data_IF_277000083198
#
_entry.id   IF_277000083198
#
_cell.length_a   1.000
_cell.length_b   1.000
_cell.length_c   1.000
_cell.angle_alpha   90.00
_cell.angle_beta   90.00
_cell.angle_gamma   90.00
#
_symmetry.space_group_name_H-M   'P 1'
#
loop_
_entity.id
_entity.type
_entity.pdbx_description
1 polymer ?
#
# COMPACT_ATOMS: atom_id res chain seq x y z
N UNK A 1 11.30 -11.01 -17.99
CA UNK A 1 12.57 -11.29 -16.70
C UNK A 1 11.06 -11.06 -15.29
N UNK A 2 11.65 -11.47 -14.56
CA UNK A 2 10.95 -11.37 -13.19
C UNK A 2 11.27 -10.04 -12.78
N UNK A 3 9.80 -9.17 -12.27
CA UNK A 3 9.63 -8.13 -11.89
C UNK A 3 10.36 -7.99 -10.61
N UNK A 4 11.16 -6.53 -10.65
CA UNK A 4 11.75 -6.39 -9.36
C UNK A 4 10.99 -5.58 -8.48
N UNK A 5 10.66 -6.43 -7.57
CA UNK A 5 9.99 -5.90 -6.46
C UNK A 5 11.48 -4.93 -5.25
N UNK A 6 10.78 -3.99 -4.93
CA UNK A 6 12.02 -3.25 -3.75
C UNK A 6 11.32 -3.16 -2.94
N UNK A 7 11.76 -3.15 -1.64
CA UNK A 7 11.62 -3.12 0.19
C UNK A 7 11.77 -1.87 0.18
N UNK A 8 9.68 -1.63 0.49
CA UNK A 8 9.36 -0.19 0.50
C UNK A 8 9.01 0.74 1.74
N UNK A 9 9.04 -0.69 2.81
CA UNK A 9 8.65 -0.51 4.08
C UNK A 9 7.28 -0.45 4.95
N UNK A 10 7.24 -0.49 6.51
CA UNK A 10 6.17 -0.68 7.34
C UNK A 10 5.25 0.14 7.29
N UNK A 11 3.59 -0.12 7.73
CA UNK A 11 2.91 0.92 8.51
C UNK A 11 2.03 -0.56 9.17
N UNK A 12 1.67 0.36 10.19
CA UNK A 12 0.54 -0.38 11.79
C UNK A 12 -0.51 0.27 10.70
N UNK A 13 -1.85 -0.96 10.59
CA UNK A 13 -3.26 -0.21 9.85
C UNK A 13 -4.34 -0.63 10.87
N UNK A 14 -4.92 0.32 11.42
CA UNK A 14 -6.51 -0.24 11.72
C UNK A 14 -7.13 -0.75 10.46
N UNK A 15 -7.28 -2.00 10.38
CA UNK A 15 -8.13 -2.40 9.17
C UNK A 15 -9.14 -2.22 9.48
N UNK A 16 -10.15 -2.06 8.67
CA UNK A 16 -11.52 -1.93 8.01
C UNK A 16 -12.23 -2.78 7.54
N UNK A 17 -12.93 -3.33 8.02
CA UNK A 17 -13.88 -4.48 7.31
C UNK A 17 -14.55 -3.50 5.42
N UNK A 18 -14.86 -4.39 4.91
CA UNK A 18 -15.25 -3.86 3.77
C UNK A 18 -17.02 -2.65 3.88
N UNK A 19 -16.70 -1.62 3.87
CA UNK A 19 -17.55 -0.28 3.96
C UNK A 19 -19.02 -1.22 2.86
N UNK A 20 -20.15 -0.96 3.19
CA UNK A 20 -21.48 -1.20 2.63
C UNK A 20 -21.51 -0.67 1.56
N UNK A 21 -21.10 0.53 1.22
CA UNK A 21 -20.91 1.00 -0.41
C UNK A 21 -20.13 0.32 -1.23
N UNK A 22 -19.03 -0.52 -0.85
CA UNK A 22 -18.08 -1.36 -2.08
C UNK A 22 -18.89 -2.32 -2.36
N UNK A 23 -19.16 -2.44 -4.19
CA UNK A 23 -19.58 -3.83 -4.37
C UNK A 23 -19.24 -4.91 -4.59
N UNK A 24 -18.36 -5.45 -3.89
CA UNK A 24 -17.72 -6.65 -4.10
C UNK A 24 -17.65 -7.37 -3.26
N UNK A 25 -18.38 -8.44 -3.49
CA UNK A 25 -19.20 -9.22 -2.49
C UNK A 25 -17.81 -10.62 -2.29
N UNK A 26 -16.79 -10.76 -2.66
CA UNK A 26 -15.81 -11.46 -2.13
C UNK A 26 -15.01 -10.65 -1.19
N UNK A 27 -14.87 -9.56 -1.29
CA UNK A 27 -13.65 -8.33 0.15
C UNK A 27 -14.65 -9.00 1.07
N UNK A 28 -14.24 -9.55 2.38
CA UNK A 28 -14.14 -8.96 3.57
C UNK A 28 -13.78 -7.57 4.34
N UNK A 29 -12.42 -7.76 4.01
CA UNK A 29 -11.90 -6.31 4.62
C UNK A 29 -10.80 -5.50 3.61
N UNK A 30 -10.16 -4.64 3.91
CA UNK A 30 -9.51 -3.73 3.41
C UNK A 30 -8.05 -3.50 3.60
N UNK A 31 -7.30 -4.35 3.08
CA UNK A 31 -5.57 -4.39 3.06
C UNK A 31 -4.88 -3.28 2.38
N UNK A 32 -5.55 -2.31 1.96
CA UNK A 32 -4.65 -1.21 0.68
C UNK A 32 -3.41 -0.25 1.35
N UNK A 33 -2.24 -0.25 0.58
CA UNK A 33 -1.33 0.58 0.81
C UNK A 33 -1.97 2.37 1.30
N UNK A 34 -3.09 2.58 0.96
CA UNK A 34 -3.24 3.84 1.27
C UNK A 34 -4.32 4.20 2.46
N UNK A 35 -4.55 5.26 2.86
CA UNK A 35 -4.88 4.84 4.05
C UNK A 35 -6.74 5.81 4.10
N UNK A 36 -7.11 5.61 2.91
CA UNK A 36 -8.76 6.13 2.85
C UNK A 36 -9.78 5.27 3.18
N UNK A 37 -9.72 4.16 3.05
CA UNK A 37 -10.41 2.89 4.04
C UNK A 37 -9.87 2.64 5.44
N UNK A 38 -8.62 1.99 5.14
CA UNK A 38 -8.27 1.25 6.37
C UNK A 38 -6.82 2.50 6.81
N UNK A 39 -7.94 2.84 7.68
CA UNK A 39 -6.57 4.12 9.08
C UNK A 39 -5.20 3.65 8.87
N UNK A 40 -4.10 4.15 8.57
CA UNK A 40 -2.74 3.96 9.63
C UNK A 40 -2.66 4.56 11.02
N UNK A 41 -1.93 4.36 11.78
CA UNK A 41 -1.21 4.70 12.74
C UNK A 41 -0.73 6.40 12.39
N UNK A 42 0.49 6.36 11.56
CA UNK A 42 0.43 7.65 10.75
C UNK A 42 -0.51 8.62 10.89
N UNK A 43 -1.80 8.45 10.32
CA UNK A 43 -2.78 8.78 10.79
C UNK A 43 -2.63 10.19 12.26
N UNK A 44 -2.66 10.00 13.08
CA UNK A 44 -2.45 10.12 14.24
C UNK A 44 -1.46 10.67 14.41
N UNK A 45 -0.43 10.48 14.33
CA UNK A 45 1.03 11.59 14.47
C UNK A 45 1.43 12.59 14.19
N UNK A 46 1.95 13.85 14.10
CA UNK A 46 2.13 14.91 13.49
C UNK A 46 2.92 15.16 13.21
N UNK A 47 4.39 14.99 13.01
CA UNK A 47 5.65 14.84 11.98
C UNK A 47 6.14 13.97 12.17
N UNK A 48 6.82 13.21 11.22
CA UNK A 48 7.75 12.19 11.10
C UNK A 48 8.59 11.84 9.57
N UNK A 49 9.47 11.35 9.88
CA UNK A 49 10.70 11.11 8.73
C UNK A 49 9.87 9.81 7.82
N UNK A 50 9.40 9.96 6.72
CA UNK A 50 9.36 9.42 5.70
C UNK A 50 10.27 8.71 4.82
N UNK A 51 10.86 7.53 3.88
CA UNK A 51 11.41 6.78 3.29
C UNK A 51 11.00 6.89 1.77
N UNK A 52 10.64 7.91 1.46
CA UNK A 52 10.42 8.05 0.10
C UNK A 52 8.89 7.25 -0.77
N UNK A 53 8.11 6.51 0.24
CA UNK A 53 7.03 5.83 0.03
C UNK A 53 6.39 6.26 1.02
N UNK A 54 6.01 6.83 1.61
CA UNK A 54 5.80 7.55 2.94
C UNK A 54 5.42 6.52 4.07
N UNK A 55 6.34 5.32 4.39
CA UNK A 55 6.68 4.45 5.24
C UNK A 55 7.51 4.13 6.23
N UNK A 56 7.36 3.54 7.27
CA UNK A 56 8.58 2.86 7.81
C UNK A 56 9.79 2.48 7.66
N UNK A 57 10.92 2.44 7.90
CA UNK A 57 11.89 1.21 7.93
C UNK A 57 11.86 -0.14 8.60
N UNK A 58 11.18 -0.12 9.43
CA UNK A 58 10.98 -1.08 10.53
C UNK A 58 10.10 -0.66 11.78
N UNK A 59 9.73 -2.10 12.44
CA UNK A 59 8.83 -1.92 13.12
C UNK A 59 8.96 -1.52 14.55
N UNK A 60 10.50 -1.16 14.80
CA UNK A 60 10.94 -1.04 15.90
C UNK A 60 10.82 0.73 16.00
N UNK A 61 10.90 1.26 14.72
CA UNK A 61 10.75 2.74 14.60
C UNK A 61 8.90 3.19 14.51
N UNK A 62 8.05 2.35 14.00
CA UNK A 62 7.00 2.65 14.41
C UNK A 62 6.76 2.27 16.07
N UNK A 63 7.06 1.45 16.81
CA UNK A 63 6.88 1.78 18.17
C UNK A 63 7.40 2.39 19.02
N UNK A 64 8.83 2.83 18.34
CA UNK A 64 9.18 4.36 19.07
C UNK A 64 8.70 5.30 18.59
N UNK A 65 7.91 5.61 17.55
CA UNK A 65 7.33 6.83 17.30
C UNK A 65 6.14 7.03 17.51
N UNK A 66 5.30 5.88 17.72
CA UNK A 66 4.22 5.98 18.23
C UNK A 66 4.28 5.98 20.09
N UNK A 67 4.90 5.49 20.75
CA UNK A 67 5.48 6.05 22.34
C UNK A 67 5.93 7.49 22.50
N UNK A 68 6.90 7.62 21.41
CA UNK A 68 7.03 9.20 21.86
C UNK A 68 6.09 10.16 21.09
N UNK A 69 4.83 10.09 20.88
CA UNK A 69 3.88 10.84 19.95
C UNK A 69 2.15 10.09 20.91
N UNK A 70 2.41 9.25 22.05
CA UNK A 70 1.60 8.81 22.63
C UNK A 70 -0.07 8.06 21.83
N UNK A 71 0.69 7.60 21.02
CA UNK A 71 -0.29 6.34 19.94
C UNK A 71 -0.53 5.11 20.05
N UNK A 72 -1.48 4.07 20.84
CA UNK A 72 -1.22 3.23 20.50
C UNK A 72 -1.73 2.20 19.31
N UNK A 73 -0.79 1.47 19.54
CA UNK A 73 -0.95 0.49 18.53
C UNK A 73 -1.90 -0.71 18.46
N UNK A 74 -2.31 -0.53 20.00
CA UNK A 74 -3.49 -1.82 19.77
C UNK A 74 -4.34 -1.90 19.13
N UNK A 75 -4.87 -2.98 18.53
CA UNK A 75 -5.54 -3.42 17.44
C UNK A 75 -5.41 -2.54 16.18
N UNK A 76 -4.18 -2.88 16.03
CA UNK A 76 -3.47 -2.76 14.80
C UNK A 76 -2.74 -3.88 14.04
N UNK A 77 -3.01 -4.05 12.74
CA UNK A 77 -2.10 -5.07 12.29
C UNK A 77 -0.99 -4.55 11.46
N UNK A 78 -0.16 -5.21 11.70
CA UNK A 78 1.58 -4.91 10.89
C UNK A 78 1.54 -5.11 9.59
N UNK A 79 1.98 -4.40 8.64
CA UNK A 79 2.04 -5.09 7.55
C UNK A 79 3.33 -4.72 6.95
N UNK A 80 3.93 -4.92 5.96
CA UNK A 80 5.23 -5.17 5.39
C UNK A 80 4.94 -4.72 3.57
N UNK A 81 5.92 -3.96 3.01
CA UNK A 81 5.00 -3.58 1.79
C UNK A 81 6.70 -3.78 0.63
N UNK A 82 6.60 -4.57 -0.47
CA UNK A 82 7.15 -4.12 -1.65
C UNK A 82 6.89 -3.08 -2.64
N UNK A 83 7.43 -2.28 -3.33
CA UNK A 83 7.28 -1.52 -4.33
C UNK A 83 7.51 -2.14 -5.70
N UNK A 84 6.77 -2.19 -6.66
CA UNK A 84 7.31 -1.99 -7.95
C UNK A 84 8.20 -1.37 -8.71
N UNK A 85 9.41 -1.20 -9.69
CA UNK A 85 10.28 -0.86 -9.55
C UNK A 85 10.13 0.50 -10.52
N UNK A 86 9.08 0.13 -11.55
CA UNK A 86 8.31 0.90 -12.27
C UNK A 86 7.03 1.68 -11.96
N UNK A 87 6.44 2.91 -12.42
CA UNK A 87 5.32 3.18 -12.11
C UNK A 87 4.62 3.26 -13.17
N UNK A 88 3.47 3.75 -13.93
CA UNK A 88 2.08 3.82 -15.14
C UNK A 88 2.12 5.37 -15.05
N UNK A 89 2.54 6.00 -15.98
CA UNK A 89 2.05 6.97 -16.13
C UNK A 89 1.66 7.70 -17.93
N UNK A 90 1.30 8.40 -17.85
CA UNK A 90 1.22 8.68 -19.85
C UNK A 90 1.07 7.16 -20.83
N UNK A 91 0.50 6.38 -19.91
CA UNK A 91 0.37 4.88 -20.94
C UNK A 91 1.46 4.64 -20.86
N UNK A 92 2.54 4.56 -20.28
CA UNK A 92 3.55 3.25 -19.75
C UNK A 92 4.18 3.16 -19.01
N UNK A 93 5.42 2.42 -19.31
CA UNK A 93 6.03 1.98 -17.89
C UNK A 93 7.11 2.91 -17.44
N UNK A 94 7.25 3.48 -16.61
CA UNK A 94 8.84 4.23 -16.16
C UNK A 94 9.66 3.98 -14.87
N UNK A 95 10.88 4.05 -14.93
CA UNK A 95 11.64 4.13 -13.53
C UNK A 95 11.30 4.89 -12.77
N UNK A 96 11.41 4.13 -11.69
CA UNK A 96 10.89 5.16 -10.71
C UNK A 96 11.43 4.93 -9.31
N UNK A 97 12.24 6.27 -8.69
CA UNK A 97 13.22 5.78 -7.41
C UNK A 97 12.44 7.04 -6.58
N UNK A 98 12.29 6.80 -5.05
CA UNK A 98 11.68 7.60 -4.32
C UNK A 98 12.74 8.25 -3.78
N UNK A 99 12.09 9.79 -3.60
CA UNK A 99 13.55 10.68 -3.01
C UNK A 99 12.94 10.72 -1.35
N UNK A 100 13.74 9.82 -0.78
CA UNK A 100 13.38 9.83 0.77
C UNK A 100 14.02 11.28 1.76
N UNK A 101 13.41 11.83 2.42
CA UNK A 101 13.71 12.50 3.95
C UNK A 101 14.64 12.80 4.45
N UNK A 102 15.08 11.21 4.94
CA UNK A 102 16.51 10.50 5.25
C UNK A 102 16.82 9.42 4.29
N UNK A 103 18.34 9.17 4.92
CA UNK A 103 19.02 8.19 4.34
C UNK A 103 18.10 6.35 5.28
N UNK A 104 17.52 5.50 3.97
CA UNK A 104 16.66 4.87 4.51
C UNK A 104 17.21 3.46 4.66
N UNK A 105 17.07 2.46 5.01
CA UNK A 105 17.63 1.07 4.96
C UNK A 105 16.42 0.22 5.39
N UNK A 106 15.61 -0.19 4.41
CA UNK A 106 14.31 -1.15 4.92
C UNK A 106 14.56 -2.76 5.49
N UNK A 107 14.35 -2.76 6.89
CA UNK A 107 14.17 -4.42 7.00
C UNK A 107 13.72 -5.02 6.44
N UNK A 108 14.10 -5.98 5.48
CA UNK A 108 13.55 -7.16 5.03
C UNK A 108 13.19 -8.52 6.17
N UNK A 109 11.27 -8.77 6.41
CA UNK A 109 11.45 -9.75 7.22
C UNK A 109 11.82 -10.87 6.94
N UNK A 110 11.87 -11.44 7.98
CA UNK A 110 12.35 -12.86 8.10
C UNK A 110 11.48 -13.96 7.88
N UNK A 111 9.83 -13.14 8.29
CA UNK A 111 9.01 -14.14 8.08
C UNK A 111 7.76 -13.07 7.69
N UNK A 112 7.00 -13.31 6.77
CA UNK A 112 6.01 -12.25 6.07
C UNK A 112 4.96 -13.67 5.25
N UNK A 113 3.85 -13.17 5.28
CA UNK A 113 2.69 -13.87 4.05
C UNK A 113 2.41 -12.70 2.98
N UNK A 114 2.55 -13.14 1.85
CA UNK A 114 1.86 -12.16 0.74
C UNK A 114 0.59 -12.51 0.70
N UNK A 115 -0.49 -11.29 0.94
CA UNK A 115 -1.69 -11.18 1.24
C UNK A 115 -2.13 -10.56 -0.52
N UNK A 116 -1.51 -9.79 -1.69
CA UNK A 116 -1.79 -9.83 -2.69
C UNK A 116 -1.23 -8.49 -3.24
N UNK A 117 -1.83 -7.90 -4.17
CA UNK A 117 -1.02 -6.63 -5.17
C UNK A 117 -2.12 -5.39 -5.04
N UNK A 118 -1.41 -4.28 -4.63
CA UNK A 118 -2.38 -3.46 -4.43
C UNK A 118 -1.87 -2.34 -5.69
N UNK A 119 -2.40 -1.40 -5.90
CA UNK A 119 -2.29 -0.68 -7.32
C UNK A 119 -2.80 0.50 -6.48
N UNK A 120 -1.75 1.84 -6.40
CA UNK A 120 -2.08 3.07 -5.69
C UNK A 120 -1.71 4.23 -6.44
N UNK A 121 -2.04 5.70 -6.35
CA UNK A 121 -1.73 6.41 -6.77
C UNK A 121 -1.20 7.58 -5.82
N UNK A 122 0.12 7.94 -7.25
CA UNK A 122 0.80 9.14 -6.32
C UNK A 122 0.88 10.28 -7.20
N UNK A 123 0.00 11.35 -7.16
CA UNK A 123 -0.63 12.02 -7.62
C UNK A 123 0.45 13.52 -6.94
N UNK A 124 0.09 13.78 -5.78
CA UNK A 124 1.29 14.42 -5.18
C UNK A 124 2.74 13.99 -5.07
N UNK A 125 2.71 12.97 -5.49
CA UNK A 125 4.19 12.35 -6.44
C UNK A 125 5.15 11.65 -4.87
N UNK A 126 5.11 12.04 -3.74
CA UNK A 126 5.29 11.47 -2.76
C UNK A 126 4.64 10.53 -1.54
N UNK A 127 3.72 10.17 -1.84
CA UNK A 127 2.56 9.60 -1.22
C UNK A 127 1.90 8.55 -1.71
N UNK A 128 1.49 7.39 -0.87
CA UNK A 128 0.01 6.78 -1.50
C UNK A 128 -1.51 7.05 -1.33
N UNK A 129 -1.62 7.91 -2.06
CA UNK A 129 -2.78 8.58 -1.81
C UNK A 129 -4.41 8.13 -1.83
N UNK A 130 -4.36 7.20 -3.04
CA UNK A 130 -5.64 6.26 -3.10
C UNK A 130 -5.31 5.15 -3.98
N UNK A 131 -5.96 4.28 -3.46
CA UNK A 131 -6.26 2.64 -4.04
C UNK A 131 -7.41 2.38 -4.53
N UNK A 132 -7.42 2.61 -5.98
CA UNK A 132 -8.57 2.79 -6.82
C UNK A 132 -9.32 1.26 -6.86
N UNK A 133 -8.94 0.20 -6.01
CA UNK A 133 -9.68 -1.01 -5.94
C UNK A 133 -10.63 -0.75 -4.57
N UNK A 134 -10.23 -0.17 -3.37
CA UNK A 134 -10.90 0.44 -2.31
C UNK A 134 -11.76 1.88 -2.42
N UNK A 135 -10.59 2.73 -2.66
CA UNK A 135 -11.12 3.86 -2.79
C UNK A 135 -12.24 4.37 -3.25
N UNK A 136 -12.66 3.80 -4.96
CA UNK A 136 -12.88 3.97 -6.07
C UNK A 136 -13.82 2.83 -6.18
N UNK A 137 -14.18 1.61 -5.21
CA UNK A 137 -14.96 0.35 -5.58
C UNK A 137 -14.72 -0.21 -6.94
N UNK A 138 -13.45 -0.02 -7.90
CA UNK A 138 -12.77 -0.91 -8.75
C UNK A 138 -12.56 -2.33 -8.51
N UNK A 139 -12.85 -2.77 -7.21
CA UNK A 139 -13.19 -4.20 -6.81
C UNK A 139 -14.39 -4.80 -7.01
N UNK A 140 -14.90 -3.78 -7.30
CA UNK A 140 -16.35 -4.85 -7.95
C UNK A 140 -16.66 -4.84 -9.48
N UNK A 141 -15.62 -4.32 -10.26
CA UNK A 141 -15.28 -4.45 -11.72
C UNK A 141 -13.96 -5.55 -11.83
N UNK A 142 -13.29 -5.73 -10.98
CA UNK A 142 -11.82 -6.59 -11.24
C UNK A 142 -12.08 -7.42 -9.96
N UNK A 143 -11.19 -9.05 -10.62
CA UNK A 143 -11.31 -9.95 -9.56
C UNK A 143 -10.39 -9.15 -8.26
N UNK A 144 -10.83 -8.99 -7.30
CA UNK A 144 -10.45 -9.28 -5.94
C UNK A 144 -9.88 -10.30 -4.93
N UNK A 145 -9.69 -10.38 -4.15
CA UNK A 145 -9.49 -11.71 -3.25
C UNK A 145 -10.28 -10.67 -1.83
N UNK A 146 -10.27 -11.34 -0.74
CA UNK A 146 -11.01 -11.13 0.39
C UNK A 146 -10.45 -10.24 1.07
N UNK A 147 -9.07 -9.39 0.87
CA UNK A 147 -8.56 -8.44 1.24
C UNK A 147 -8.50 -7.07 0.41
N UNK A 148 -9.51 -7.39 -0.73
CA UNK A 148 -9.24 -6.09 -1.99
C UNK A 148 -7.85 -6.07 -2.12
N UNK A 149 -7.49 -6.98 -2.62
CA UNK A 149 -6.51 -7.35 -3.84
C UNK A 149 -6.23 -7.89 -5.00
N UNK A 150 -5.46 -7.82 -5.57
CA UNK A 150 -5.28 -8.41 -6.91
C UNK A 150 -4.38 -9.44 -6.44
N UNK A 151 -4.90 -10.73 -7.21
CA UNK A 151 -4.02 -11.97 -7.18
C UNK A 151 -2.71 -12.28 -7.67
N UNK A 152 -2.27 -11.44 -8.29
CA UNK A 152 -1.15 -11.48 -8.57
C UNK A 152 -0.57 -10.33 -9.15
N UNK A 153 0.82 -10.21 -9.72
CA UNK A 153 1.79 -9.12 -9.98
C UNK A 153 1.18 -8.94 -11.89
N UNK A 154 1.01 -9.76 -12.20
CA UNK A 154 0.66 -10.21 -13.84
C UNK A 154 -0.68 -9.63 -14.27
N UNK A 155 -1.84 -9.55 -13.14
CA UNK A 155 -3.21 -8.84 -13.08
C UNK A 155 -2.92 -7.53 -12.86
N UNK A 156 -2.07 -7.33 -11.82
CA UNK A 156 -2.02 -5.98 -11.66
C UNK A 156 -1.11 -5.28 -12.74
N UNK A 157 -0.37 -5.43 -13.59
CA UNK A 157 0.41 -4.88 -14.15
C UNK A 157 -0.20 -5.02 -15.62
N UNK A 158 -1.16 -6.06 -15.88
CA UNK A 158 -2.22 -6.25 -16.78
C UNK A 158 -3.79 -5.28 -16.65
N UNK A 159 -4.02 -5.11 -15.86
CA UNK A 159 -5.54 -4.31 -15.09
C UNK A 159 -4.28 -2.80 -15.49
N UNK A 160 -3.71 -2.39 -14.78
CA UNK A 160 -2.93 -0.36 -15.05
C UNK A 160 -3.35 -0.43 -16.87
N UNK A 161 -2.09 -1.46 -17.16
CA UNK A 161 -1.96 -1.20 -18.66
C UNK A 161 -2.91 -1.19 -19.73
N UNK A 162 -3.99 -2.27 -19.40
CA UNK A 162 -5.29 -2.08 -20.33
C UNK A 162 -6.21 -0.91 -19.79
N UNK A 163 -5.83 -0.39 -19.02
CA UNK A 163 -7.29 1.30 -19.07
C UNK A 163 -7.70 0.70 -17.99
N UNK A 164 -7.89 -0.40 -17.01
CA UNK A 164 -8.64 -0.26 -16.05
C UNK A 164 -9.20 0.56 -14.72
N UNK A 165 -8.02 1.20 -14.38
CA UNK A 165 -7.73 2.54 -13.73
C UNK A 165 -8.12 3.77 -14.53
N UNK A 166 -8.57 3.89 -15.80
CA UNK A 166 -8.46 5.31 -16.14
C UNK A 166 -10.08 5.85 -15.90
N UNK A 167 -10.97 5.09 -15.13
CA UNK A 167 -12.19 5.99 -14.75
C UNK A 167 -11.99 6.24 -12.86
N UNK A 168 -10.67 5.63 -13.06
CA UNK A 168 -10.71 6.10 -10.76
C UNK A 168 -9.96 7.59 -11.04
N UNK A 169 -9.44 7.42 -8.99
CA UNK A 169 -8.25 8.66 -9.65
C UNK A 169 -6.81 8.53 -10.51
N UNK A 170 -6.59 9.80 -11.08
CA UNK A 170 -5.47 9.47 -11.86
C UNK A 170 -4.15 8.94 -11.60
N UNK A 171 -3.19 8.71 -12.30
CA UNK A 171 -1.84 8.30 -11.93
C UNK A 171 -0.80 9.57 -11.90
N UNK A 172 0.59 9.13 -11.60
CA UNK A 172 1.27 7.33 -11.70
C UNK A 172 0.57 6.59 -10.57
N UNK A 173 0.91 5.07 -11.56
CA UNK A 173 -0.09 4.35 -10.43
C UNK A 173 1.06 3.13 -10.22
N UNK A 174 1.39 3.09 -9.10
CA UNK A 174 2.03 2.01 -8.81
C UNK A 174 1.43 0.76 -8.05
N UNK A 175 2.69 -0.43 -8.36
CA UNK A 175 2.15 -1.74 -7.83
C UNK A 175 2.67 -2.38 -6.17
N UNK A 176 2.11 -2.00 -5.43
CA UNK A 176 2.81 -2.75 -4.51
C UNK A 176 2.37 -3.97 -4.03
N UNK A 177 3.05 -4.88 -3.05
CA UNK A 177 2.82 -6.57 -2.77
C UNK A 177 2.71 -6.05 -1.03
N UNK A 178 1.60 -6.35 -0.67
CA UNK A 178 1.77 -6.12 0.50
C UNK A 178 1.63 -7.69 1.50
N UNK A 179 2.02 -7.42 2.29
CA UNK A 179 2.58 -8.69 3.26
C UNK A 179 1.80 -8.51 4.49
N UNK A 180 1.49 -9.46 5.12
CA UNK A 180 1.07 -9.21 6.47
C UNK A 180 2.15 -9.61 7.30
N UNK A 181 2.53 -9.32 8.48
CA UNK A 181 3.75 -9.47 9.41
C UNK A 181 3.47 -9.76 10.85
N UNK A 182 3.64 -10.24 11.53
CA UNK A 182 3.40 -10.53 13.23
C UNK A 182 4.41 -8.99 13.92
N UNK A 183 3.57 -8.56 15.00
CA UNK A 183 4.06 -7.46 15.68
C UNK A 183 5.01 -8.99 16.50
N UNK A 184 6.68 -8.81 16.72
CA UNK A 184 7.54 -9.28 17.59
C UNK A 184 7.50 -8.29 18.76
#
# INVERSE_FOLDING_TARGET
>A
MPSTMIPAGYMAKYVARKPEWLQAPAVQDIYSVSNCVSQAFADYINFWKHNGYWLFDSPDIIRAVAREQSVLLEGTSLFYYEAYEEEFDDATWHPYAPEPSFQTNVAVPASRRLEGLDVVTFLARNSPECSPLSCNGLAGELHTNAHCLLPSFEDAQASVASGRFNNSEPGPYRIFAVYSVEWS
#
